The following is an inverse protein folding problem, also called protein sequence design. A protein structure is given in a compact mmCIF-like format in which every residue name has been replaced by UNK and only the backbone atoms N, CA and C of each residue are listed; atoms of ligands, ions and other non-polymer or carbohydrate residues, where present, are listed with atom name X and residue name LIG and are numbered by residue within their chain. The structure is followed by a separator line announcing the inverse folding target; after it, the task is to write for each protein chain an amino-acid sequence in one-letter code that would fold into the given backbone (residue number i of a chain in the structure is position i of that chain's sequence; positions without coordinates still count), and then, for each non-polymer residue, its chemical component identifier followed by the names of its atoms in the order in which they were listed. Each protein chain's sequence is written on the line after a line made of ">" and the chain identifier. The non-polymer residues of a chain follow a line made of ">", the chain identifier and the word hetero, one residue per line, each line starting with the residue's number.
data_IF_743931391299
#
_entry.id   IF_743931391299
#
_cell.length_a   1.000
_cell.length_b   1.000
_cell.length_c   1.000
_cell.angle_alpha   90.00
_cell.angle_beta   90.00
_cell.angle_gamma   90.00
#
_symmetry.space_group_name_H-M   'P 1'
#
loop_
_entity.id
_entity.type
_entity.pdbx_description
1 polymer ?
#
# COMPACT_ATOMS: atom_id res chain seq x y z
N UNK A 1 -9.61 9.88 20.88
CA UNK A 1 -8.43 9.16 19.96
C UNK A 1 -8.50 10.23 18.81
N UNK A 2 -6.86 10.83 18.76
CA UNK A 2 -6.79 11.61 17.18
C UNK A 2 -6.63 10.76 16.17
N UNK A 3 -6.77 11.61 14.86
CA UNK A 3 -6.46 11.11 13.81
C UNK A 3 -5.13 11.20 12.96
N UNK A 4 -4.37 11.04 12.21
CA UNK A 4 -3.49 11.46 11.22
C UNK A 4 -3.41 10.90 10.19
N UNK A 5 -2.51 11.56 9.55
CA UNK A 5 -2.28 11.32 8.11
C UNK A 5 -0.61 10.98 7.74
N UNK A 6 -0.20 9.89 8.12
CA UNK A 6 1.29 9.83 7.61
C UNK A 6 1.51 9.27 6.64
N UNK A 7 2.79 10.02 6.09
CA UNK A 7 3.36 9.75 4.97
C UNK A 7 5.11 10.25 4.36
N UNK A 8 5.25 9.38 3.67
CA UNK A 8 6.57 9.59 3.02
C UNK A 8 6.69 10.65 1.96
N UNK A 9 8.20 11.36 1.97
CA UNK A 9 8.26 12.16 1.23
C UNK A 9 9.87 12.15 0.85
N UNK A 10 10.75 12.87 -0.29
CA UNK A 10 11.93 13.00 -0.61
C UNK A 10 12.48 11.45 -1.52
N UNK A 11 11.88 10.69 -1.96
CA UNK A 11 11.94 9.64 -2.95
C UNK A 11 11.33 9.78 -4.15
N UNK A 12 11.37 11.60 -4.60
CA UNK A 12 10.66 11.96 -6.18
C UNK A 12 11.48 10.59 -7.26
N UNK A 13 12.70 10.75 -6.99
CA UNK A 13 13.70 9.84 -8.03
C UNK A 13 13.97 8.37 -7.79
N UNK A 14 13.59 7.95 -6.66
CA UNK A 14 13.88 6.65 -5.99
C UNK A 14 12.87 5.84 -6.11
N UNK A 15 13.16 4.63 -6.13
CA UNK A 15 11.97 3.59 -5.35
C UNK A 15 12.01 2.92 -4.64
N UNK A 16 10.97 2.66 -3.51
CA UNK A 16 11.29 1.95 -2.62
C UNK A 16 10.87 0.55 -2.78
N UNK A 17 9.87 0.52 -3.40
CA UNK A 17 9.54 -0.92 -3.64
C UNK A 17 9.52 -1.00 -5.70
N UNK A 18 10.58 -1.90 -6.05
CA UNK A 18 11.28 -1.53 -7.15
C UNK A 18 10.46 -3.39 -7.99
N UNK A 19 10.00 -4.24 -7.05
CA UNK A 19 9.54 -5.37 -7.52
C UNK A 19 8.76 -5.82 -6.60
N UNK A 20 7.52 -6.82 -7.12
CA UNK A 20 6.15 -7.59 -6.42
C UNK A 20 6.92 -8.23 -4.87
N UNK A 21 8.14 -8.87 -4.73
CA UNK A 21 8.66 -9.08 -3.33
C UNK A 21 8.52 -7.88 -2.54
N UNK A 22 9.35 -6.99 -2.89
CA UNK A 22 9.69 -5.46 -2.56
C UNK A 22 7.73 -4.95 -1.74
N UNK A 23 6.90 -4.83 -2.29
CA UNK A 23 5.66 -4.46 -2.12
C UNK A 23 4.76 -6.26 -0.94
N UNK A 24 5.37 -7.05 -1.77
CA UNK A 24 5.00 -8.26 -0.58
C UNK A 24 5.66 -8.08 0.84
N UNK A 25 7.33 -7.31 0.68
CA UNK A 25 7.99 -7.33 2.26
C UNK A 25 6.97 -6.48 2.68
N UNK A 26 6.96 -4.99 2.31
CA UNK A 26 6.36 -3.97 2.60
C UNK A 26 4.97 -4.28 3.34
N UNK A 27 4.25 -4.78 2.47
CA UNK A 27 2.53 -5.26 3.09
C UNK A 27 2.77 -6.27 4.39
N UNK A 28 3.85 -7.53 4.55
CA UNK A 28 4.24 -7.94 5.91
C UNK A 28 4.82 -6.89 7.01
N UNK A 29 5.76 -6.16 6.79
CA UNK A 29 5.77 -5.18 7.56
C UNK A 29 5.04 -4.12 8.40
N UNK A 30 4.05 -3.72 7.30
CA UNK A 30 2.37 -3.17 8.25
C UNK A 30 1.68 -4.14 8.65
N UNK A 31 1.36 -5.11 8.77
CA UNK A 31 0.89 -6.07 9.76
C UNK A 31 1.84 -6.14 10.82
N UNK A 32 3.27 -6.54 10.83
CA UNK A 32 4.37 -6.62 11.93
C UNK A 32 4.58 -5.97 12.66
N UNK A 33 4.42 -4.41 12.42
CA UNK A 33 4.49 -2.98 12.98
C UNK A 33 2.93 -2.31 14.00
N UNK A 34 1.77 -2.91 13.09
CA UNK A 34 0.58 -2.76 13.58
C UNK A 34 0.49 -3.81 14.68
N UNK A 35 1.13 -5.36 14.73
CA UNK A 35 0.83 -6.24 15.84
C UNK A 35 1.94 -5.68 17.25
N UNK A 36 3.25 -5.07 16.79
CA UNK A 36 3.71 -4.26 17.63
C UNK A 36 3.85 -3.08 18.37
N UNK A 37 3.02 -2.39 17.87
CA UNK A 37 2.91 -0.85 18.23
C UNK A 37 0.69 -0.60 18.71
N UNK A 38 0.02 -1.27 18.12
CA UNK A 38 -1.56 -1.47 18.56
C UNK A 38 -2.27 -0.02 18.29
N UNK A 39 -1.76 0.34 16.92
CA UNK A 39 -2.54 1.72 16.82
C UNK A 39 -3.94 1.33 16.27
N UNK A 40 -4.45 2.50 15.70
CA UNK A 40 -5.75 1.70 15.00
C UNK A 40 -5.59 2.27 13.36
N UNK A 41 -5.02 1.79 13.01
CA UNK A 41 -4.98 1.70 11.48
C UNK A 41 -6.41 1.76 10.59
N UNK A 42 -6.61 2.19 10.19
CA UNK A 42 -7.62 2.92 8.92
C UNK A 42 -7.26 2.77 7.76
N UNK A 43 -6.48 3.24 7.33
CA UNK A 43 -6.22 3.25 5.44
C UNK A 43 -5.08 3.38 5.80
N UNK A 44 -4.09 2.33 4.50
CA UNK A 44 -3.37 2.86 3.89
C UNK A 44 -2.95 2.56 2.46
N UNK A 45 -1.63 3.02 1.91
CA UNK A 45 -1.01 2.58 0.50
C UNK A 45 0.36 2.52 0.11
N UNK A 46 0.74 2.03 0.08
CA UNK A 46 2.20 1.39 -1.25
C UNK A 46 2.21 1.98 -2.05
N UNK A 47 2.75 3.26 -2.52
CA UNK A 47 3.27 3.36 -3.76
C UNK A 47 4.62 3.07 -3.89
N UNK A 48 5.22 3.02 -5.47
CA UNK A 48 6.83 2.73 -5.32
C UNK A 48 7.83 3.38 -4.77
N UNK A 49 7.51 4.67 -4.73
CA UNK A 49 8.76 5.83 -4.04
C UNK A 49 7.84 6.50 -2.87
N UNK A 50 6.95 6.20 -2.30
CA UNK A 50 6.13 6.83 -1.34
C UNK A 50 5.25 5.93 -0.60
N UNK A 51 4.83 6.03 0.74
CA UNK A 51 3.67 5.67 1.23
C UNK A 51 2.90 6.65 2.33
N UNK A 52 1.46 6.34 2.42
CA UNK A 52 0.31 6.51 3.08
C UNK A 52 -0.26 6.06 4.31
N UNK A 53 -0.46 6.25 5.26
CA UNK A 53 -1.43 5.82 5.99
C UNK A 53 -2.33 6.94 6.99
N UNK A 54 -3.30 6.29 7.31
CA UNK A 54 -4.36 6.90 8.03
C UNK A 54 -4.39 6.44 9.25
N UNK A 55 -3.98 6.86 10.70
CA UNK A 55 -3.75 6.02 11.89
C UNK A 55 -4.69 7.01 12.70
N UNK A 56 -5.52 6.28 13.76
CA UNK A 56 -5.96 6.49 14.97
C UNK A 56 -5.26 6.01 16.49
N UNK A 57 -4.78 7.22 17.20
CA UNK A 57 -3.84 6.45 18.28
C UNK A 57 -3.72 8.05 18.77
N UNK A 58 -2.02 7.58 19.86
CA UNK A 58 -1.52 8.94 20.31
C UNK A 58 -0.13 9.11 19.40
N UNK A 59 -0.20 10.70 19.48
CA UNK A 59 0.86 10.83 18.49
C UNK A 59 2.15 10.21 18.82
N UNK A 60 2.37 10.06 20.16
CA UNK A 60 3.79 9.09 20.26
C UNK A 60 3.53 7.74 19.70
N UNK A 61 2.78 6.70 19.66
CA UNK A 61 2.30 6.01 19.33
C UNK A 61 1.80 5.72 17.39
N UNK A 62 2.11 6.70 17.19
CA UNK A 62 1.54 7.06 15.60
C UNK A 62 3.18 7.00 15.46
N UNK A 63 3.90 8.15 15.66
CA UNK A 63 5.52 8.25 15.67
C UNK A 63 6.24 6.74 15.58
N UNK A 64 5.91 5.96 16.82
CA UNK A 64 6.21 4.70 16.66
C UNK A 64 6.06 3.78 15.43
N UNK A 65 5.34 3.67 15.17
CA UNK A 65 4.48 2.97 13.83
C UNK A 65 5.47 3.53 12.66
N UNK A 66 5.49 4.74 12.41
CA UNK A 66 6.21 5.14 11.13
C UNK A 66 7.86 4.62 11.01
N UNK A 67 8.08 5.13 12.36
CA UNK A 67 9.61 5.02 12.47
C UNK A 67 10.17 3.64 12.32
N UNK A 68 8.97 2.38 13.30
CA UNK A 68 9.61 1.31 13.07
C UNK A 68 9.49 0.78 11.48
N UNK A 69 8.26 1.16 10.80
CA UNK A 69 7.74 0.91 9.48
C UNK A 69 9.11 0.87 8.57
N UNK A 70 9.57 2.04 8.97
CA UNK A 70 10.31 2.84 8.01
C UNK A 70 12.02 1.97 8.04
N UNK A 71 12.15 1.71 9.42
CA UNK A 71 13.46 0.35 9.92
C UNK A 71 13.57 -0.61 9.44
N UNK A 72 12.68 -1.61 9.54
CA UNK A 72 12.14 -2.58 9.00
C UNK A 72 12.13 -2.37 7.11
N UNK A 73 11.63 -1.57 6.58
CA UNK A 73 11.94 -1.36 5.04
C UNK A 73 13.26 -1.31 4.80
N UNK A 74 13.97 -0.42 5.44
CA UNK A 74 15.30 0.27 5.06
C UNK A 74 16.42 -0.70 4.95
N UNK A 75 16.55 -1.65 6.17
CA UNK A 75 16.88 -2.66 6.47
C UNK A 75 16.65 -3.89 5.14
N UNK A 76 15.37 -4.06 4.95
CA UNK A 76 15.12 -5.01 3.83
C UNK A 76 16.03 -4.34 2.17
N UNK A 77 15.42 -3.33 2.18
CA UNK A 77 16.29 -2.60 0.61
C UNK A 77 17.72 -2.80 1.01
N UNK A 78 18.58 -2.14 1.98
CA UNK A 78 19.71 -2.40 2.03
C UNK A 78 20.26 -3.54 2.04
N UNK A 79 20.09 -4.73 2.52
CA UNK A 79 20.31 -5.95 2.34
C UNK A 79 19.85 -6.53 0.65
N UNK A 80 18.64 -6.04 0.06
CA UNK A 80 18.69 -6.85 -1.29
C UNK A 80 19.36 -5.94 -2.11
N UNK A 81 19.48 -4.83 -1.72
CA UNK A 81 20.20 -3.45 -3.11
C UNK A 81 21.14 -3.43 -2.68
N UNK A 82 21.97 -3.53 -1.69
CA UNK A 82 23.05 -2.97 -1.41
C UNK A 82 23.24 -1.52 -1.04
N UNK A 83 21.92 -0.85 -0.63
CA UNK A 83 21.54 0.54 -0.77
C UNK A 83 22.10 1.69 0.95
N UNK A 84 22.65 1.36 1.32
CA UNK A 84 22.50 1.67 2.52
C UNK A 84 22.58 3.43 2.67
N UNK A 85 22.67 4.24 2.03
CA UNK A 85 21.77 5.70 1.78
C UNK A 85 20.21 6.24 1.72
N UNK A 86 19.90 4.87 1.88
CA UNK A 86 18.28 5.11 1.17
C UNK A 86 17.56 5.43 2.63
N UNK A 87 18.20 5.22 4.29
CA UNK A 87 16.99 5.64 5.30
C UNK A 87 17.22 7.14 5.32
N UNK A 88 18.49 7.69 4.72
CA UNK A 88 18.69 8.74 5.14
C UNK A 88 17.61 10.07 4.81
N UNK A 89 17.07 9.71 3.51
CA UNK A 89 16.64 10.65 2.55
C UNK A 89 15.40 10.39 2.56
N UNK A 90 14.36 9.21 3.49
CA UNK A 90 13.14 9.69 3.77
C UNK A 90 12.50 10.21 4.67
N UNK A 91 12.09 11.17 4.06
CA UNK A 91 11.12 12.52 4.93
C UNK A 91 10.23 11.63 5.51
N UNK A 92 9.68 12.08 6.63
CA UNK A 92 8.05 11.45 7.32
C UNK A 92 7.48 12.85 7.64
N UNK A 93 6.23 13.02 7.17
CA UNK A 93 5.05 13.79 8.10
C UNK A 93 4.24 13.10 8.95
N UNK A 94 3.09 13.69 9.67
CA UNK A 94 2.76 13.15 10.29
C UNK A 94 1.50 14.59 10.64
N UNK A 95 0.67 14.75 9.94
CA UNK A 95 -0.52 15.65 10.33
C UNK A 95 -1.77 14.91 10.77
N UNK A 96 -2.29 16.39 12.11
CA UNK A 96 -3.34 15.75 12.61
C UNK A 96 -4.74 15.96 11.76
N UNK A 97 -5.73 15.18 11.65
CA UNK A 97 -6.60 15.31 10.61
C UNK A 97 -7.74 15.41 11.71
N UNK A 98 -8.82 15.85 11.28
CA UNK A 98 -10.00 16.49 12.07
C UNK A 98 -10.89 15.39 11.72
N UNK A 99 -11.94 15.18 12.80
CA UNK A 99 -12.43 14.00 12.72
C UNK A 99 -14.13 15.08 12.07
N UNK A 100 -14.18 16.69 11.89
CA UNK A 100 -15.59 16.80 11.88
C UNK A 100 -15.23 17.58 9.84
N UNK A 101 -16.43 17.66 9.93
CA UNK A 101 -16.48 18.23 8.45
C UNK A 101 -16.02 17.47 7.58
N UNK A 102 -16.31 15.82 7.39
CA UNK A 102 -15.40 14.72 6.77
C UNK A 102 -14.14 14.77 6.16
N UNK A 103 -13.25 15.11 7.73
CA UNK A 103 -12.23 15.15 7.02
C UNK A 103 -11.30 14.07 7.10
N UNK A 104 -11.68 13.06 8.10
CA UNK A 104 -11.00 11.65 7.95
C UNK A 104 -11.67 10.96 7.07
N UNK A 105 -13.00 10.69 6.17
CA UNK A 105 -13.43 10.52 5.20
C UNK A 105 -12.54 11.10 3.85
N UNK A 106 -12.30 12.23 4.01
CA UNK A 106 -11.61 12.85 2.65
C UNK A 106 -9.92 12.15 2.78
N UNK A 107 -9.70 12.11 3.86
CA UNK A 107 -8.15 11.57 3.75
C UNK A 107 -8.32 9.92 3.78
N UNK A 108 -9.29 9.46 4.16
CA UNK A 108 -9.47 7.53 3.90
C UNK A 108 -9.37 7.58 2.58
N UNK A 109 -10.07 8.52 1.98
CA UNK A 109 -10.53 9.10 0.34
C UNK A 109 -9.30 8.86 -0.84
N UNK A 110 -8.25 9.97 0.00
CA UNK A 110 -7.15 10.47 -0.66
C UNK A 110 -6.29 9.41 -0.85
N UNK A 111 -6.16 8.54 0.26
CA UNK A 111 -5.27 7.63 0.54
C UNK A 111 -5.32 6.21 -0.65
N UNK A 112 -6.45 5.89 -0.50
CA UNK A 112 -7.10 5.04 -1.74
C UNK A 112 -6.86 5.18 -2.83
N UNK A 113 -6.94 6.76 -3.08
CA UNK A 113 -7.16 7.03 -5.02
C UNK A 113 -6.12 7.29 -5.37
N UNK A 114 -4.78 7.48 -4.13
CA UNK A 114 -3.65 7.88 -4.88
C UNK A 114 -2.75 6.56 -6.13
N UNK A 115 -3.25 5.32 -6.46
CA UNK A 115 -2.74 4.69 -7.33
C UNK A 115 -3.76 4.88 -8.50
N UNK A 116 -5.16 5.63 -8.29
CA UNK A 116 -5.86 6.11 -9.77
C UNK A 116 -4.86 7.65 -9.70
N UNK A 117 -4.75 8.46 -9.16
CA UNK A 117 -4.14 9.84 -9.35
C UNK A 117 -2.85 9.34 -10.01
N UNK A 118 -2.03 8.58 -9.56
CA UNK A 118 -0.98 8.37 -10.33
C UNK A 118 -0.64 7.39 -11.49
N UNK A 119 -2.11 7.30 -11.47
CA UNK A 119 -2.56 6.39 -13.60
C UNK A 119 -2.05 4.75 -13.13
N UNK A 120 -1.55 4.92 -12.10
CA UNK A 120 -0.93 3.40 -12.16
C UNK A 120 -2.34 2.33 -12.13
N UNK A 121 -3.49 2.88 -11.82
CA UNK A 121 -4.89 1.92 -11.72
C UNK A 121 -5.89 2.76 -12.44
N UNK A 122 -7.22 2.02 -13.23
CA UNK A 122 -8.47 2.87 -13.21
C UNK A 122 -8.98 2.62 -11.98
N UNK A 123 -9.30 2.14 -11.00
CA UNK A 123 -10.33 2.28 -9.92
C UNK A 123 -9.03 1.76 -8.68
N UNK A 124 -9.26 2.63 -7.36
CA UNK A 124 -9.07 2.42 -6.59
C UNK A 124 -9.00 1.09 -5.79
N UNK A 125 -10.17 0.23 -5.76
CA UNK A 125 -10.40 -1.03 -5.59
C UNK A 125 -9.66 -2.12 -6.09
N UNK A 126 -8.71 -1.84 -7.78
CA UNK A 126 -7.92 -2.53 -8.18
C UNK A 126 -6.61 -2.88 -7.75
N UNK A 127 -6.25 -1.97 -6.69
CA UNK A 127 -4.65 -1.30 -6.15
C UNK A 127 -4.71 -2.55 -5.11
N UNK A 128 -3.34 -3.32 -5.17
CA UNK A 128 -3.67 -4.78 -4.44
C UNK A 128 -2.47 -4.09 -3.05
N UNK A 129 -1.61 -3.39 -2.73
CA UNK A 129 -0.77 -2.94 -1.98
C UNK A 129 -1.08 -1.82 -0.97
N UNK A 130 -2.73 -1.85 -0.66
CA UNK A 130 -3.22 -1.03 0.27
C UNK A 130 -3.74 -2.01 0.84
N UNK A 131 -4.83 -1.01 1.39
CA UNK A 131 -6.30 -1.80 2.52
C UNK A 131 -7.64 -1.63 1.08
N UNK A 132 -7.34 -0.59 0.34
CA UNK A 132 -8.31 -0.19 -0.62
C UNK A 132 -9.36 -1.72 -0.85
N UNK A 133 -8.93 -2.88 -1.54
CA UNK A 133 -9.89 -4.30 -1.44
C UNK A 133 -10.59 -4.40 -0.50
N UNK A 134 -10.44 -3.73 0.70
CA UNK A 134 -11.13 -4.89 1.77
C UNK A 134 -12.55 -4.07 2.21
N UNK A 135 -12.66 -2.89 2.18
CA UNK A 135 -13.97 -1.73 2.13
C UNK A 135 -14.66 -2.18 1.42
N UNK A 136 -15.84 -3.06 2.17
CA UNK A 136 -17.56 -3.44 1.63
C UNK A 136 -17.22 -4.29 0.73
N UNK A 137 -16.49 -5.27 0.90
CA UNK A 137 -16.43 -6.06 0.10
C UNK A 137 -16.53 -7.72 0.83
N UNK A 138 -17.50 -8.31 -0.17
CA UNK A 138 -18.10 -9.58 0.34
C UNK A 138 -17.79 -11.08 0.20
N UNK A 139 -16.06 -10.51 -0.60
CA UNK A 139 -15.18 -11.76 -1.33
C UNK A 139 -14.27 -12.36 -0.42
N UNK A 140 -14.94 -13.41 0.20
CA UNK A 140 -13.89 -14.53 1.26
C UNK A 140 -12.59 -14.95 0.59
N UNK A 141 -11.78 -13.90 1.23
CA UNK A 141 -9.96 -14.84 0.78
C UNK A 141 -9.75 -16.05 1.03
N UNK A 142 -9.22 -16.15 0.23
CA UNK A 142 -8.12 -17.74 -0.10
C UNK A 142 -7.34 -17.26 1.15
N UNK A 143 -7.30 -17.36 2.47
CA UNK A 143 -6.45 -16.93 3.34
C UNK A 143 -5.91 -18.55 4.38
N UNK A 144 -4.47 -18.60 4.90
CA UNK A 144 -4.54 -19.47 5.82
C UNK A 144 -3.57 -18.64 6.90
N UNK A 145 -3.94 -18.97 8.22
CA UNK A 145 -3.42 -18.77 9.38
C UNK A 145 -1.93 -18.70 9.18
N UNK A 146 -1.53 -17.79 9.69
CA UNK A 146 -0.21 -17.22 9.67
C UNK A 146 0.58 -18.37 10.76
N UNK A 147 0.26 -19.08 11.69
CA UNK A 147 0.76 -19.38 12.44
C UNK A 147 0.55 -21.33 12.38
N UNK A 148 -0.31 -21.48 11.35
CA UNK A 148 -0.62 -22.73 10.74
C UNK A 148 0.91 -23.24 10.06
N UNK A 149 1.87 -22.54 9.78
CA UNK A 149 3.23 -22.69 8.63
C UNK A 149 4.07 -22.87 9.85
N UNK A 150 5.18 -23.55 9.61
CA UNK A 150 6.48 -23.63 10.62
C UNK A 150 7.12 -22.54 10.75
N UNK A 151 7.57 -22.25 12.15
CA UNK A 151 8.68 -21.27 12.36
C UNK A 151 9.15 -21.01 11.19
N UNK A 152 10.13 -21.56 10.24
CA UNK A 152 10.83 -20.85 9.53
C UNK A 152 10.24 -20.83 8.31
N UNK A 153 9.27 -21.42 8.32
CA UNK A 153 8.29 -20.86 6.98
C UNK A 153 7.40 -19.44 7.17
N UNK A 154 7.38 -18.91 8.76
CA UNK A 154 7.23 -17.92 8.82
C UNK A 154 8.36 -16.78 8.69
N UNK A 155 9.19 -16.87 9.27
CA UNK A 155 10.60 -16.18 9.68
C UNK A 155 10.86 -15.78 8.04
N UNK A 156 10.62 -16.85 6.80
CA UNK A 156 10.84 -16.43 5.59
C UNK A 156 9.87 -15.54 4.60
N UNK A 157 8.70 -15.86 4.68
CA UNK A 157 7.40 -15.19 4.45
C UNK A 157 7.64 -13.41 4.95
N UNK A 158 8.35 -13.52 5.87
CA UNK A 158 7.84 -12.49 7.18
C UNK A 158 9.49 -11.68 7.54
N UNK A 159 10.54 -12.05 6.53
CA UNK A 159 11.62 -11.35 6.24
C UNK A 159 12.15 -11.54 8.10
N UNK A 160 11.12 -11.81 9.12
CA UNK A 160 11.40 -11.15 10.16
C UNK A 160 10.95 -12.49 11.32
N UNK A 161 11.88 -12.25 12.38
CA UNK A 161 11.90 -13.22 13.49
C UNK A 161 10.62 -12.70 14.36
N UNK A 162 9.42 -12.17 14.27
CA UNK A 162 8.43 -11.73 14.86
C UNK A 162 7.36 -12.82 14.28
N UNK A 163 7.06 -13.46 15.65
CA UNK A 163 6.01 -14.78 15.45
C UNK A 163 4.75 -13.65 15.84
N UNK A 164 3.72 -13.58 14.53
CA UNK A 164 1.79 -13.25 14.20
C UNK A 164 1.52 -14.02 14.92
N UNK A 165 0.28 -13.79 15.86
CA UNK A 165 -0.65 -14.71 16.27
C UNK A 165 -1.61 -15.47 14.87
N UNK A 166 -2.81 -15.96 15.47
CA UNK A 166 -3.71 -17.01 14.55
C UNK A 166 -4.71 -15.85 13.42
N UNK A 167 -4.78 -14.73 14.05
CA UNK A 167 -5.70 -13.79 13.79
C UNK A 167 -5.03 -13.05 12.59
N UNK A 168 -4.08 -13.76 12.03
CA UNK A 168 -2.95 -12.88 11.00
C UNK A 168 -3.01 -13.73 10.02
N UNK A 169 -3.86 -13.26 8.71
CA UNK A 169 -4.19 -14.29 7.45
C UNK A 169 -3.18 -14.07 6.75
N UNK A 170 -2.55 -15.02 6.37
CA UNK A 170 -1.52 -14.88 4.72
C UNK A 170 -2.52 -15.05 3.47
N UNK A 171 -2.68 -14.41 2.30
CA UNK A 171 -3.18 -14.50 1.14
C UNK A 171 -2.45 -15.05 0.30
N UNK A 172 -2.85 -15.79 -0.56
CA UNK A 172 -1.85 -16.42 -2.03
C UNK A 172 -1.32 -15.88 -2.09
N UNK A 173 -1.24 -14.18 -2.38
CA UNK A 173 0.34 -13.56 -2.70
C UNK A 173 1.68 -13.77 -1.68
N UNK A 174 1.14 -14.20 -0.29
CA UNK A 174 2.52 -14.19 0.24
C UNK A 174 2.31 -13.19 1.29
N UNK A 175 1.73 -12.06 1.23
CA UNK A 175 1.12 -11.48 2.49
C UNK A 175 0.13 -11.41 3.03
N UNK A 176 0.62 -10.37 4.93
CA UNK A 176 -0.88 -10.87 5.56
C UNK A 176 -1.54 -10.13 5.02
N UNK A 177 -3.02 -10.50 4.75
CA UNK A 177 -4.30 -9.34 4.34
C UNK A 177 -4.32 -8.71 5.39
N UNK A 178 -4.70 -7.10 4.53
CA UNK A 178 -4.86 -6.15 5.38
C UNK A 178 -5.72 -6.29 6.60
N UNK A 179 -7.33 -7.47 6.19
CA UNK A 179 -8.46 -7.62 7.08
C UNK A 179 -7.79 -7.99 8.47
N UNK A 180 -6.63 -8.52 8.39
CA UNK A 180 -5.88 -8.87 10.04
C UNK A 180 -6.17 -7.79 10.88
N UNK A 181 -5.44 -6.40 10.15
CA UNK A 181 -4.99 -5.69 11.06
C UNK A 181 -5.16 -4.26 10.69
N UNK A 182 -6.06 -4.46 9.32
CA UNK A 182 -7.07 -2.75 9.54
C UNK A 182 -8.44 -2.53 10.16
N UNK A 183 -8.72 -1.96 10.52
CA UNK A 183 -9.92 -1.48 11.25
C UNK A 183 -10.95 -1.23 10.39
N UNK A 184 -11.98 -1.94 9.47
CA UNK A 184 -12.25 -2.06 8.26
C UNK A 184 -13.67 -1.80 9.01
N UNK A 185 -14.28 -2.23 9.73
CA UNK A 185 -15.27 -2.12 10.86
C UNK A 185 -15.56 -0.71 10.96
N UNK A 186 -14.53 -0.18 11.72
CA UNK A 186 -14.72 1.15 11.62
C UNK A 186 -14.70 2.45 10.85
N UNK A 187 -13.98 1.85 9.67
CA UNK A 187 -14.22 2.13 8.10
C UNK A 187 -15.42 2.28 7.63
N UNK A 188 -16.23 1.37 7.79
CA UNK A 188 -17.33 1.07 6.95
C UNK A 188 -18.50 1.59 8.02
N UNK A 189 -18.00 1.95 8.79
CA UNK A 189 -19.16 2.13 9.89
C UNK A 189 -19.18 3.70 10.12
N UNK A 190 -17.67 4.65 9.55
CA UNK A 190 -17.64 5.74 9.42
C UNK A 190 -18.32 6.32 7.81
N UNK A 191 -18.48 5.42 7.18
CA UNK A 191 -19.07 5.69 5.77
C UNK A 191 -20.55 5.29 5.72
N UNK A 192 -20.63 4.63 6.59
CA UNK A 192 -22.06 4.08 6.70
C UNK A 192 -22.81 3.37 5.28
N UNK A 193 -22.39 3.53 4.39
CA UNK A 193 -22.50 3.07 2.87
C UNK A 193 -21.78 2.73 1.73
N UNK A 194 -21.32 1.94 0.99
CA UNK A 194 -20.08 2.09 0.04
C UNK A 194 -20.35 2.96 -1.23
N UNK A 195 -21.91 3.82 -1.67
CA UNK A 195 -22.06 4.97 -2.22
C UNK A 195 -21.72 6.15 -1.75
N UNK A 196 -21.18 6.17 -0.05
CA UNK A 196 -21.10 7.30 0.22
C UNK A 196 -19.31 7.42 0.51
N UNK A 197 -18.75 5.81 0.31
CA UNK A 197 -17.10 6.07 0.00
C UNK A 197 -16.76 6.35 -1.93
N UNK A 198 -17.58 6.35 -2.56
CA UNK A 198 -17.48 6.22 -3.98
C UNK A 198 -17.63 7.59 -4.08
N UNK A 199 -18.83 8.57 -3.44
CA UNK A 199 -18.59 9.73 -3.90
C UNK A 199 -17.26 10.77 -3.06
N UNK A 200 -16.56 10.09 -2.08
CA UNK A 200 -15.05 10.91 -1.62
C UNK A 200 -14.37 10.68 -2.43
N UNK A 201 -14.22 9.72 -3.18
CA UNK A 201 -13.19 8.85 -4.11
C UNK A 201 -13.19 9.64 -5.03
N UNK A 202 -14.69 9.83 -5.34
CA UNK A 202 -14.55 10.83 -6.67
C UNK A 202 -14.54 12.63 -6.52
N UNK A 203 -14.88 12.88 -5.45
CA UNK A 203 -14.75 14.64 -4.89
C UNK A 203 -13.15 14.39 -5.00
N UNK A 204 -12.32 13.00 -4.70
CA UNK A 204 -10.39 13.24 -4.31
C UNK A 204 -10.32 13.87 -5.99
N UNK A 205 -11.25 12.76 -6.57
CA UNK A 205 -10.98 12.78 -7.93
C UNK A 205 -10.69 14.43 -8.60
N UNK A 206 -11.89 15.14 -8.74
CA UNK A 206 -11.86 16.42 -8.87
C UNK A 206 -10.78 17.45 -8.46
N UNK A 207 -10.61 17.36 -6.97
CA UNK A 207 -9.60 18.00 -6.29
C UNK A 207 -8.01 17.85 -6.68
N UNK A 208 -8.11 17.37 -7.22
CA UNK A 208 -6.59 16.92 -7.56
C UNK A 208 -5.55 17.79 -8.73
N UNK A 209 -6.52 18.65 -9.55
CA UNK A 209 -5.93 19.69 -10.66
C UNK A 209 -4.75 20.31 -9.84
N UNK A 210 -4.44 20.71 -8.64
CA UNK A 210 -3.88 20.78 -7.64
C UNK A 210 -2.62 20.86 -6.71
N UNK A 211 -2.20 18.94 -6.80
CA UNK A 211 -1.08 18.57 -6.48
C UNK A 211 -0.97 17.18 -7.07
N UNK A 212 0.00 17.20 -7.72
CA UNK A 212 0.39 15.91 -8.44
C UNK A 212 1.88 16.05 -7.70
N UNK A 213 1.45 14.40 -6.60
CA UNK A 213 2.37 13.26 -6.38
C UNK A 213 3.36 13.30 -7.75
N UNK A 214 4.68 13.31 -7.80
CA UNK A 214 5.76 12.72 -8.58
C UNK A 214 5.29 11.49 -8.19
N UNK A 215 4.90 10.03 -9.50
CA UNK A 215 5.24 8.69 -8.70
C UNK A 215 6.10 8.17 -9.84
N UNK A 216 7.29 7.28 -9.30
CA UNK A 216 7.66 6.77 -10.42
C UNK A 216 7.11 5.29 -10.22
N UNK A 217 7.17 4.51 -11.65
CA UNK A 217 6.58 3.19 -11.95
C UNK A 217 7.82 2.07 -11.31
N UNK A 218 7.46 1.22 -10.63
CA UNK A 218 8.59 0.08 -10.93
C UNK A 218 8.58 -1.00 -12.24
N UNK A 219 10.18 -1.35 -12.14
CA UNK A 219 9.63 -1.84 -13.92
C UNK A 219 8.51 -2.98 -13.78
N UNK A 220 8.12 -3.69 -12.80
CA UNK A 220 7.43 -4.86 -12.96
C UNK A 220 5.66 -3.95 -13.19
N UNK A 221 5.63 -2.97 -12.77
CA UNK A 221 4.21 -2.01 -13.21
C UNK A 221 4.14 -1.85 -14.91
N UNK A 222 5.36 -0.71 -15.09
CA UNK A 222 5.76 -1.00 -16.38
C UNK A 222 6.18 -2.07 -17.56
N UNK A 223 6.15 -3.49 -16.84
CA UNK A 223 6.15 -4.49 -17.92
C UNK A 223 5.20 -5.03 -17.90
N UNK A 224 3.46 -5.10 -16.62
CA UNK A 224 2.69 -5.24 -16.51
C UNK A 224 1.95 -4.03 -17.61
N UNK A 225 1.66 -3.26 -17.70
CA UNK A 225 1.22 -1.77 -18.49
C UNK A 225 1.71 -2.02 -19.84
N UNK A 226 2.83 -2.57 -20.51
CA UNK A 226 3.05 -2.93 -21.74
C UNK A 226 2.46 -4.19 -22.00
N UNK A 227 2.81 -5.07 -21.18
CA UNK A 227 2.62 -6.13 -21.45
C UNK A 227 0.85 -6.47 -21.65
N UNK A 228 0.04 -5.60 -21.37
CA UNK A 228 -1.36 -5.83 -21.20
C UNK A 228 -2.18 -4.76 -22.89
N UNK A 229 -1.21 -3.67 -23.03
CA UNK A 229 -0.69 -2.74 -24.05
C UNK A 229 -0.86 -3.44 -25.43
N UNK A 230 0.10 -4.38 -25.32
CA UNK A 230 0.72 -5.16 -26.43
C UNK A 230 -0.80 -6.51 -26.44
N UNK A 231 -0.91 -6.76 -25.88
CA UNK A 231 -2.29 -7.79 -25.92
C UNK A 231 -3.43 -6.86 -25.95
N UNK A 232 -3.74 -5.91 -25.64
CA UNK A 232 -4.75 -5.13 -26.70
C UNK A 232 -5.52 -4.61 -27.47
N UNK A 233 -3.50 -4.07 -28.10
CA UNK A 233 -3.20 -3.00 -29.11
C UNK A 233 -3.12 -4.17 -30.17
N UNK A 234 -2.27 -4.95 -30.26
CA UNK A 234 -1.40 -5.69 -31.25
C UNK A 234 -2.05 -7.55 -30.85
N UNK A 235 -2.16 -7.80 -30.21
CA UNK A 235 -2.72 -8.96 -29.96
C UNK A 235 -1.52 -10.35 -29.66
N UNK A 236 -0.23 -9.94 -29.55
CA UNK A 236 0.38 -10.18 -29.00
C UNK A 236 1.09 -10.02 -27.80
N UNK A 237 1.25 -11.70 -27.21
CA UNK A 237 2.13 -11.44 -25.76
C UNK A 237 3.16 -11.16 -24.91
N UNK A 238 4.12 -10.10 -26.01
CA UNK A 238 5.29 -9.58 -25.67
C UNK A 238 5.99 -9.16 -26.94
N UNK A 239 6.72 -7.59 -26.38
CA UNK A 239 7.07 -7.05 -27.35
C UNK A 239 8.34 -7.91 -28.39
N UNK A 240 8.83 -9.40 -28.27
CA UNK A 240 9.64 -9.64 -29.39
C UNK A 240 8.34 -10.45 -30.37
N UNK A 241 7.55 -10.40 -30.31
CA UNK A 241 6.35 -11.04 -30.99
C UNK A 241 5.69 -10.07 -32.26
N UNK A 242 6.14 -8.78 -31.84
CA UNK A 242 5.79 -7.89 -32.63
C UNK A 242 6.68 -7.45 -34.09
N UNK A 243 6.04 -7.90 -35.27
CA UNK A 243 6.76 -7.79 -36.31
C UNK A 243 7.71 -6.48 -36.70
N UNK A 244 8.96 -6.31 -37.03
CA UNK A 244 9.90 -5.33 -37.22
C UNK A 244 9.17 -3.84 -37.69
N UNK A 245 8.16 -3.94 -38.72
CA UNK A 245 7.62 -2.76 -39.16
C UNK A 245 6.84 -2.34 -37.67
N UNK A 246 6.52 -2.77 -36.89
CA UNK A 246 5.36 -1.98 -36.03
C UNK A 246 6.55 -1.75 -34.51
N UNK A 247 7.65 -2.21 -34.77
CA UNK A 247 8.74 -1.81 -33.43
C UNK A 247 8.97 -1.00 -33.80
N UNK A 248 9.12 0.13 -34.79
CA UNK A 248 9.86 1.63 -35.37
C UNK A 248 8.93 2.30 -35.31
N UNK A 249 7.69 2.36 -35.18
CA UNK A 249 6.56 3.11 -34.78
C UNK A 249 6.18 3.45 -33.48
#
# INVERSE_FOLDING_TARGET
>A
MRFYHVYTKGLEDRLIFRTTDDFVAGMNYVAIVHFKVRVKLLAFVLMSNHVHFAIGGSEEDVWKFINLYKRLISVYITNKYHDAAFLRRIVTNCDEVSIKDDGLKRLIAYILDNPVNAGVNRVAFAYHWGSATRYFSNNPDKATSISSLSIRAQRHILHSNVMLPDTYLLGPEGYILPHSYVDVQFVENHFGRPKSLEYFLSVSASSRKLRKDVVMFSDDIIRQAMNELLINKYGVPSFHNLEFDLQVN
#
